data_IF_268444953195
#
_entry.id   IF_268444953195
#
_cell.length_a   1.000
_cell.length_b   1.000
_cell.length_c   1.000
_cell.angle_alpha   90.00
_cell.angle_beta   90.00
_cell.angle_gamma   90.00
#
_symmetry.space_group_name_H-M   'P 1'
#
loop_
_entity.id
_entity.type
_entity.pdbx_description
1 polymer ?
#
# COMPACT_ATOMS: atom_id res chain seq x y z
N UNK A 1 8.63 12.31 -3.88
CA UNK A 1 9.74 11.36 -4.21
C UNK A 1 10.39 11.75 -5.45
N UNK A 2 11.53 11.59 -6.10
CA UNK A 2 11.94 11.93 -7.23
C UNK A 2 12.31 10.96 -8.44
N UNK A 3 12.19 10.99 -9.45
CA UNK A 3 12.83 10.48 -10.43
C UNK A 3 13.78 9.68 -10.55
N UNK A 4 13.94 8.31 -10.05
CA UNK A 4 15.23 7.69 -9.54
C UNK A 4 15.68 7.41 -8.15
N UNK A 5 14.65 7.88 -7.41
CA UNK A 5 14.71 7.75 -5.99
C UNK A 5 14.20 6.14 -6.13
N UNK A 6 15.12 5.32 -4.93
CA UNK A 6 15.06 4.32 -4.65
C UNK A 6 14.47 3.34 -3.07
N UNK A 7 13.19 3.35 -3.13
CA UNK A 7 12.32 3.15 -1.91
C UNK A 7 12.59 2.18 -1.26
N UNK A 8 12.61 1.62 -0.18
CA UNK A 8 12.54 0.42 0.87
C UNK A 8 11.21 0.62 1.64
N UNK A 9 10.56 -1.03 1.96
CA UNK A 9 9.71 -0.62 3.19
C UNK A 9 11.23 -1.23 4.77
N UNK A 10 10.90 -0.35 5.37
CA UNK A 10 12.38 -0.33 6.65
C UNK A 10 11.23 -1.32 7.63
N UNK A 11 11.93 -1.49 8.50
CA UNK A 11 11.18 -2.28 10.06
C UNK A 11 12.60 -1.63 11.01
N UNK A 12 12.22 -1.16 12.15
CA UNK A 12 13.74 -1.03 13.38
C UNK A 12 13.34 -2.09 13.88
N UNK A 13 14.57 -2.82 13.91
CA UNK A 13 14.77 -3.96 14.48
C UNK A 13 15.57 -3.97 15.80
N UNK A 14 16.22 -5.04 16.61
CA UNK A 14 16.98 -5.46 17.76
C UNK A 14 17.91 -6.17 16.84
N UNK A 15 19.43 -5.91 16.79
CA UNK A 15 20.57 -6.46 16.97
C UNK A 15 21.55 -6.24 18.09
N UNK A 16 22.40 -7.75 17.75
CA UNK A 16 24.00 -7.38 19.04
C UNK A 16 25.01 -7.00 17.96
N UNK A 17 26.11 -6.74 19.20
CA UNK A 17 27.41 -6.25 18.22
C UNK A 17 27.65 -7.17 17.47
N UNK A 18 27.65 -8.53 16.96
CA UNK A 18 27.87 -9.20 15.63
C UNK A 18 26.65 -8.79 14.47
N UNK A 19 25.99 -7.78 14.78
CA UNK A 19 24.24 -7.58 14.10
C UNK A 19 23.61 -9.16 13.75
N UNK A 20 23.71 -9.75 14.88
CA UNK A 20 22.52 -11.18 14.76
C UNK A 20 21.12 -10.35 15.34
N UNK A 21 20.31 -10.66 14.72
CA UNK A 21 18.52 -9.66 14.99
C UNK A 21 17.88 -10.72 15.97
N UNK A 22 17.99 -9.73 16.78
CA UNK A 22 17.25 -10.60 18.21
C UNK A 22 15.67 -10.47 18.16
N UNK A 23 15.24 -9.00 17.43
CA UNK A 23 13.92 -8.69 17.24
C UNK A 23 13.74 -8.10 16.08
N UNK A 24 12.73 -8.72 15.02
CA UNK A 24 12.66 -8.04 13.80
C UNK A 24 11.75 -6.53 14.23
N UNK A 25 10.63 -6.45 15.50
CA UNK A 25 9.97 -5.59 15.48
C UNK A 25 10.85 -4.64 17.17
N UNK A 26 11.70 -4.63 17.58
CA UNK A 26 12.37 -3.71 18.57
C UNK A 26 11.39 -4.02 20.04
N UNK A 27 11.02 -5.10 20.28
CA UNK A 27 9.79 -5.57 21.14
C UNK A 27 8.32 -4.95 21.07
N UNK A 28 8.15 -4.61 19.42
CA UNK A 28 6.54 -4.27 19.03
C UNK A 28 6.86 -2.79 19.55
N UNK A 29 8.09 -1.82 19.42
CA UNK A 29 8.08 -0.43 19.48
C UNK A 29 6.92 0.31 18.54
N UNK A 30 6.45 1.00 19.30
CA UNK A 30 5.05 1.94 19.30
C UNK A 30 5.40 2.74 18.35
N UNK A 31 6.49 3.77 18.72
CA UNK A 31 6.76 4.88 18.30
C UNK A 31 8.56 5.20 17.04
N UNK A 32 8.60 4.95 16.24
CA UNK A 32 9.34 5.23 15.77
C UNK A 32 10.19 6.05 15.29
N UNK A 33 9.56 7.37 15.51
CA UNK A 33 9.42 9.14 15.10
C UNK A 33 10.82 9.43 15.81
N UNK A 34 11.64 8.88 16.52
CA UNK A 34 12.64 9.46 17.39
C UNK A 34 13.81 9.33 16.67
N UNK A 35 13.63 7.85 16.25
CA UNK A 35 14.80 6.74 15.78
C UNK A 35 14.99 6.95 13.86
N UNK A 36 14.02 7.37 13.54
CA UNK A 36 13.99 7.76 11.84
C UNK A 36 14.07 9.19 11.99
N UNK A 37 13.72 9.93 12.75
CA UNK A 37 14.17 10.87 12.99
C UNK A 37 15.92 11.52 13.61
N UNK A 38 16.22 10.65 13.63
CA UNK A 38 17.97 10.85 14.11
C UNK A 38 18.42 10.39 13.16
N UNK A 39 17.73 9.32 11.55
CA UNK A 39 19.06 9.05 10.75
C UNK A 39 18.72 9.57 9.63
N UNK A 40 17.43 10.41 9.35
CA UNK A 40 16.25 11.08 8.03
C UNK A 40 17.53 12.03 8.11
N UNK A 41 17.95 12.37 6.37
CA UNK A 41 18.92 13.20 6.08
C UNK A 41 20.26 12.79 5.94
N UNK A 42 20.82 11.56 6.44
CA UNK A 42 21.73 11.07 6.62
C UNK A 42 22.18 11.02 4.75
N UNK A 43 23.90 11.75 5.03
CA UNK A 43 24.20 11.90 3.34
C UNK A 43 25.99 10.80 3.19
N UNK A 44 25.81 9.83 2.37
CA UNK A 44 27.27 8.96 1.92
C UNK A 44 27.08 9.30 0.44
N UNK A 45 28.34 9.43 -0.11
CA UNK A 45 29.07 9.64 -1.40
C UNK A 45 27.55 10.27 -2.20
N UNK A 46 27.13 11.13 -1.99
CA UNK A 46 26.30 12.23 -2.72
C UNK A 46 24.98 11.47 -2.44
N UNK A 47 24.44 10.88 -2.32
CA UNK A 47 23.31 10.45 -1.66
C UNK A 47 22.48 10.20 -0.26
N UNK A 48 21.71 11.02 -0.20
CA UNK A 48 20.48 10.89 0.98
C UNK A 48 19.76 10.14 1.29
N UNK A 49 19.83 9.79 2.18
CA UNK A 49 18.96 8.69 3.34
C UNK A 49 18.04 9.53 3.76
N UNK A 50 16.41 9.08 3.21
CA UNK A 50 15.32 10.06 3.47
C UNK A 50 14.51 8.69 4.57
N UNK A 51 14.29 9.03 5.57
CA UNK A 51 13.59 8.18 7.00
C UNK A 51 12.23 8.65 7.33
N UNK A 52 11.33 8.07 7.30
CA UNK A 52 10.08 8.41 7.81
C UNK A 52 9.43 7.39 8.44
N UNK A 53 8.71 7.62 9.89
CA UNK A 53 8.26 6.62 10.42
C UNK A 53 7.16 6.23 9.92
N UNK A 54 6.51 4.78 9.84
CA UNK A 54 5.33 4.40 9.82
C UNK A 54 4.95 3.83 11.18
N UNK A 55 3.34 3.11 10.80
CA UNK A 55 3.11 2.50 12.37
C UNK A 55 3.77 1.29 12.94
N UNK A 56 3.90 1.50 13.98
CA UNK A 56 4.73 0.96 14.97
C UNK A 56 6.47 0.78 14.69
N UNK A 57 6.78 -0.75 14.46
CA UNK A 57 8.45 -0.77 13.82
C UNK A 57 8.59 -0.19 12.42
N UNK A 58 7.83 0.54 11.39
CA UNK A 58 7.75 0.05 10.36
C UNK A 58 8.22 1.61 9.81
N UNK A 59 8.87 1.52 9.18
CA UNK A 59 9.88 3.10 8.54
C UNK A 59 9.55 3.11 7.01
N UNK A 60 9.63 4.17 6.73
CA UNK A 60 9.39 4.62 4.86
C UNK A 60 10.95 5.09 4.95
N UNK A 61 11.69 4.00 4.02
CA UNK A 61 12.80 4.71 3.73
C UNK A 61 12.92 4.91 1.86
N UNK A 62 13.96 6.08 1.54
CA UNK A 62 14.23 6.19 0.43
C UNK A 62 15.78 7.12 0.49
N UNK A 63 16.52 6.40 -0.39
CA UNK A 63 18.03 6.83 -1.04
C UNK A 63 17.27 7.66 -2.06
N UNK A 64 17.89 9.09 -1.85
CA UNK A 64 18.07 10.25 -3.47
C UNK A 64 19.37 10.32 -3.69
N UNK A 65 19.44 10.51 -5.08
CA UNK A 65 20.92 10.43 -5.67
C UNK A 65 20.68 9.80 -6.71
N UNK A 66 22.31 9.91 -7.63
CA UNK A 66 22.66 9.52 -9.02
C UNK A 66 23.01 8.10 -9.19
N UNK A 67 22.82 7.29 -10.13
CA UNK A 67 23.33 6.26 -10.68
C UNK A 67 22.68 5.24 -9.49
N UNK A 68 21.22 5.04 -9.26
CA UNK A 68 20.71 4.13 -8.37
C UNK A 68 20.02 3.12 -8.89
N UNK A 69 19.94 2.18 -8.36
CA UNK A 69 19.03 0.82 -8.85
C UNK A 69 18.41 0.06 -7.66
N UNK A 70 17.30 -0.33 -8.11
CA UNK A 70 16.33 -1.32 -6.95
C UNK A 70 16.56 -2.81 -7.54
N UNK A 71 17.33 -2.97 -8.31
CA UNK A 71 18.21 -4.51 -8.33
C UNK A 71 19.16 -5.16 -7.52
N UNK A 72 18.73 -4.97 -6.33
CA UNK A 72 19.65 -5.17 -5.32
C UNK A 72 18.73 -6.39 -4.10
N UNK A 73 19.24 -7.16 -2.83
CA UNK A 73 18.61 -8.15 -2.41
C UNK A 73 18.12 -7.38 -1.22
N UNK A 74 17.45 -7.96 -0.46
CA UNK A 74 16.96 -7.56 0.52
C UNK A 74 17.99 -8.06 1.84
N UNK A 75 18.04 -6.92 2.70
CA UNK A 75 18.86 -6.83 3.92
C UNK A 75 18.45 -7.59 5.31
N UNK A 76 16.83 -7.64 5.65
CA UNK A 76 16.35 -8.60 6.75
C UNK A 76 16.19 -9.64 5.97
N UNK A 77 16.78 -10.71 7.01
CA UNK A 77 16.38 -12.21 6.34
C UNK A 77 15.64 -12.91 6.86
N UNK A 78 14.31 -11.92 7.29
CA UNK A 78 13.20 -12.56 7.62
C UNK A 78 12.69 -13.09 8.90
N UNK A 79 14.06 -13.28 9.76
CA UNK A 79 13.89 -14.70 10.83
C UNK A 79 14.36 -14.02 12.24
N UNK A 80 14.47 -14.36 13.06
CA UNK A 80 15.47 -14.12 14.41
C UNK A 80 16.47 -14.87 14.35
N UNK A 81 17.78 -15.05 14.50
CA UNK A 81 18.70 -15.46 14.64
C UNK A 81 19.97 -15.45 13.73
N UNK A 82 19.20 -14.78 12.35
CA UNK A 82 20.15 -14.80 11.84
C UNK A 82 21.01 -12.85 11.57
N UNK A 83 22.29 -13.03 10.99
CA UNK A 83 22.38 -12.34 11.22
C UNK A 83 22.06 -11.06 9.89
N UNK A 84 21.86 -9.83 9.83
CA UNK A 84 21.85 -8.90 8.94
C UNK A 84 22.49 -9.13 7.72
N UNK A 85 21.59 -9.45 6.44
CA UNK A 85 22.46 -9.65 5.42
C UNK A 85 22.98 -8.94 4.89
N UNK A 86 24.34 -8.88 3.87
CA UNK A 86 24.55 -7.92 3.18
C UNK A 86 24.10 -7.90 2.09
N UNK A 87 23.52 -6.85 1.44
CA UNK A 87 23.13 -6.26 0.32
C UNK A 87 23.59 -6.28 -0.97
N UNK A 88 23.48 -6.69 -1.51
CA UNK A 88 23.95 -7.49 -3.04
C UNK A 88 23.43 -7.42 -4.28
N UNK A 89 23.94 -7.22 -5.29
CA UNK A 89 23.23 -6.54 -6.79
C UNK A 89 22.62 -7.66 -7.14
N UNK A 90 21.76 -7.89 -7.66
CA UNK A 90 20.64 -8.81 -8.46
C UNK A 90 20.69 -9.01 -9.82
N UNK A 91 21.63 -7.47 -10.77
CA UNK A 91 22.00 -7.80 -11.63
C UNK A 91 23.55 -7.20 -12.09
N UNK A 92 24.01 -7.03 -13.19
CA UNK A 92 25.60 -6.79 -12.91
C UNK A 92 26.00 -5.28 -13.51
N UNK A 93 24.75 -4.47 -13.56
CA UNK A 93 25.08 -3.08 -13.69
C UNK A 93 25.62 -2.33 -12.55
N UNK A 94 26.39 -0.83 -13.05
CA UNK A 94 26.90 -0.27 -11.96
C UNK A 94 26.44 0.36 -11.02
N UNK A 95 25.44 0.66 -11.46
CA UNK A 95 23.89 1.64 -10.60
C UNK A 95 23.60 0.20 -9.40
N UNK A 96 23.86 -0.88 -9.83
CA UNK A 96 23.02 -2.12 -8.32
C UNK A 96 24.54 -2.21 -7.47
N UNK A 97 25.19 -2.23 -8.12
CA UNK A 97 27.06 -2.50 -7.01
C UNK A 97 26.75 -1.06 -6.48
N UNK A 98 27.03 0.14 -6.99
CA UNK A 98 27.02 1.17 -6.28
C UNK A 98 26.02 0.98 -5.69
N UNK A 99 24.18 0.84 -5.49
CA UNK A 99 23.25 0.78 -4.40
C UNK A 99 23.73 -0.01 -3.18
N UNK A 100 24.18 -1.06 -3.67
CA UNK A 100 24.27 -2.67 -2.56
C UNK A 100 25.58 -1.92 -1.59
N UNK A 101 26.73 -1.14 -2.62
CA UNK A 101 27.61 -0.51 -1.61
C UNK A 101 26.99 0.44 -0.51
N UNK A 102 26.30 1.43 -1.21
CA UNK A 102 26.13 2.58 -0.20
C UNK A 102 24.91 1.52 0.96
N UNK A 103 24.11 0.79 0.18
CA UNK A 103 22.78 0.29 1.58
C UNK A 103 23.86 -0.09 2.73
N UNK A 104 24.96 -1.18 2.18
CA UNK A 104 25.83 -1.62 3.39
C UNK A 104 26.43 -0.47 4.62
N UNK A 105 26.71 0.22 3.36
CA UNK A 105 27.54 2.06 4.54
C UNK A 105 26.26 2.58 5.45
N UNK A 106 25.01 2.61 4.72
CA UNK A 106 23.85 3.28 5.42
C UNK A 106 23.71 2.10 6.25
N UNK A 107 23.04 1.09 6.50
CA UNK A 107 22.77 0.01 7.50
C UNK A 107 23.80 -0.12 9.06
N UNK A 108 24.96 0.20 8.54
CA UNK A 108 26.04 0.14 9.22
C UNK A 108 26.03 1.52 9.71
N UNK A 109 26.26 2.71 9.44
CA UNK A 109 26.35 4.15 9.88
C UNK A 109 25.30 3.95 10.36
N UNK A 110 23.92 4.12 10.08
CA UNK A 110 22.25 4.11 10.89
C UNK A 110 23.07 3.26 12.10
N UNK A 111 22.94 1.82 12.21
CA UNK A 111 23.32 1.41 13.41
C UNK A 111 23.92 1.99 14.40
N UNK A 112 25.33 2.31 14.17
CA UNK A 112 25.74 3.08 15.16
C UNK A 112 25.55 4.57 15.88
N UNK A 113 24.30 5.20 14.91
CA UNK A 113 23.90 6.59 15.46
C UNK A 113 22.81 6.12 16.43
N UNK A 114 21.66 4.68 15.68
CA UNK A 114 20.91 4.56 16.61
C UNK A 114 21.53 3.64 17.46
N UNK A 115 22.25 3.49 18.04
CA UNK A 115 22.85 2.29 19.10
C UNK A 115 23.19 3.11 20.15
N UNK A 116 24.01 4.36 20.11
CA UNK A 116 24.26 5.59 21.05
C UNK A 116 23.33 6.15 20.98
N UNK A 117 21.95 6.58 20.41
CA UNK A 117 20.86 7.27 20.56
C UNK A 117 20.45 7.32 22.20
N UNK A 118 20.26 8.61 22.72
CA UNK A 118 19.73 8.25 24.38
C UNK A 118 18.47 7.94 24.37
N UNK A 119 17.60 7.95 23.50
CA UNK A 119 16.16 7.34 23.58
C UNK A 119 16.60 5.45 23.14
N UNK A 120 17.38 4.84 22.73
CA UNK A 120 18.08 3.67 23.03
C UNK A 120 18.59 3.29 24.03
N UNK A 121 19.48 4.16 24.75
CA UNK A 121 19.76 4.24 26.23
C UNK A 121 18.86 3.97 27.04
N UNK A 122 18.09 4.88 27.09
CA UNK A 122 16.34 5.15 27.75
C UNK A 122 15.86 3.87 27.46
N UNK A 123 15.38 2.69 26.57
CA UNK A 123 15.14 1.83 26.81
C UNK A 123 15.61 0.79 27.09
N UNK A 124 16.69 0.52 27.26
CA UNK A 124 18.29 -0.48 27.81
C UNK A 124 18.06 -0.30 28.69
N UNK A 125 17.87 1.06 29.72
CA UNK A 125 17.48 1.31 31.04
C UNK A 125 16.71 0.39 31.65
N UNK A 126 15.31 0.65 30.87
CA UNK A 126 13.94 0.16 31.18
C UNK A 126 14.13 -1.49 31.14
N UNK A 127 15.10 -2.35 30.31
CA UNK A 127 14.74 -3.87 30.28
C UNK A 127 14.32 -3.76 28.57
N UNK A 128 14.09 -2.74 28.30
CA UNK A 128 13.34 -2.98 26.53
C UNK A 128 14.27 -3.06 25.40
N UNK A 129 13.98 -4.04 24.62
CA UNK A 129 14.62 -4.18 23.23
C UNK A 129 15.05 -2.46 22.29
N UNK A 130 16.10 -2.34 22.16
CA UNK A 130 16.13 -0.78 21.56
C UNK A 130 16.01 -1.42 20.09
N UNK A 131 15.44 -0.03 19.40
CA UNK A 131 15.78 0.09 18.33
C UNK A 131 16.93 0.10 17.19
N UNK A 132 17.84 -0.22 17.03
CA UNK A 132 19.20 0.02 16.72
C UNK A 132 19.28 -0.95 15.32
N UNK A 133 18.47 -1.26 14.40
CA UNK A 133 18.94 -2.01 13.28
C UNK A 133 18.14 -1.22 11.99
N UNK A 134 18.35 -0.73 11.09
CA UNK A 134 17.51 -0.73 10.07
C UNK A 134 17.43 -1.18 9.27
N UNK A 135 16.45 -2.66 9.18
CA UNK A 135 16.00 -3.77 8.49
C UNK A 135 15.27 -3.22 7.20
N UNK A 136 16.29 -3.30 6.07
CA UNK A 136 15.67 -2.81 4.75
C UNK A 136 15.45 -4.32 3.89
N UNK A 137 13.46 -4.33 3.26
CA UNK A 137 13.04 -4.98 1.88
C UNK A 137 12.88 -4.37 1.11
N UNK A 138 12.62 -5.19 -0.02
CA UNK A 138 11.54 -4.60 -1.32
C UNK A 138 11.69 -3.62 -1.82
N UNK A 139 13.32 -3.31 -2.35
CA UNK A 139 13.68 -2.66 -3.30
C UNK A 139 12.63 -2.08 -4.64
N UNK A 140 12.47 -0.54 -4.75
CA UNK A 140 11.77 -0.10 -5.72
C UNK A 140 11.83 0.87 -6.33
N UNK A 141 12.68 1.30 -7.68
CA UNK A 141 12.83 2.59 -7.87
C UNK A 141 11.49 3.29 -8.26
N UNK A 142 11.55 4.34 -8.03
CA UNK A 142 10.56 5.46 -8.48
C UNK A 142 10.73 5.79 -9.83
N UNK A 143 9.54 5.54 -10.83
CA UNK A 143 9.95 6.38 -11.70
C UNK A 143 8.28 7.05 -12.32
N UNK A 144 8.68 8.24 -12.83
CA UNK A 144 7.57 8.95 -13.09
C UNK A 144 6.73 8.19 -13.83
N UNK A 145 5.07 7.87 -13.35
CA UNK A 145 4.03 7.54 -14.48
C UNK A 145 2.73 8.57 -14.84
N UNK A 146 2.15 8.50 -15.84
CA UNK A 146 1.29 9.47 -15.83
C UNK A 146 0.46 9.27 -14.87
N UNK A 147 -0.29 10.56 -14.40
CA UNK A 147 -1.11 10.87 -13.52
C UNK A 147 -2.63 10.40 -13.88
N UNK A 148 -3.49 9.96 -12.91
CA UNK A 148 -4.78 9.40 -13.33
C UNK A 148 -5.68 10.29 -14.22
N UNK A 149 -5.40 11.37 -14.08
CA UNK A 149 -6.21 12.74 -14.82
C UNK A 149 -5.53 12.77 -16.31
N UNK A 150 -3.95 12.25 -16.59
CA UNK A 150 -3.30 12.66 -17.69
C UNK A 150 -3.69 11.71 -18.41
N UNK A 151 -4.00 10.15 -17.81
CA UNK A 151 -4.02 9.07 -18.25
C UNK A 151 -5.34 8.85 -18.92
N UNK A 152 -6.45 8.86 -17.88
CA UNK A 152 -8.17 8.35 -18.36
C UNK A 152 -9.10 9.90 -18.09
N UNK A 153 -8.35 11.06 -18.28
CA UNK A 153 -9.04 12.31 -18.05
C UNK A 153 -9.93 12.62 -17.28
N UNK A 154 -9.94 11.88 -15.97
CA UNK A 154 -10.76 12.38 -14.42
C UNK A 154 -9.67 13.03 -13.76
N UNK A 155 -10.32 13.76 -13.31
CA UNK A 155 -9.44 14.35 -11.58
C UNK A 155 -10.50 13.44 -10.60
N UNK A 156 -9.23 13.32 -9.52
CA UNK A 156 -9.62 11.94 -9.24
C UNK A 156 -8.94 12.36 -7.64
N UNK A 157 -10.04 11.48 -6.58
CA UNK A 157 -9.55 11.27 -5.05
C UNK A 157 -9.40 10.34 -4.93
N UNK A 158 -9.17 9.42 -3.88
CA UNK A 158 -8.81 8.25 -2.78
C UNK A 158 -9.25 8.38 -1.65
N UNK A 159 -10.24 7.46 -1.30
CA UNK A 159 -10.48 7.11 -0.02
C UNK A 159 -10.70 6.18 0.41
N UNK A 160 -9.16 5.84 0.98
CA UNK A 160 -8.72 4.74 2.00
C UNK A 160 -8.63 4.79 3.32
N UNK A 161 -8.57 4.12 4.09
CA UNK A 161 -7.74 3.59 5.55
C UNK A 161 -6.22 3.24 5.64
N UNK A 162 -6.13 2.24 4.61
CA UNK A 162 -4.34 2.01 5.07
C UNK A 162 -3.76 2.83 3.95
N UNK A 163 -2.49 2.71 4.07
CA UNK A 163 -1.45 3.47 3.92
C UNK A 163 -0.76 3.20 2.70
N UNK A 164 -1.27 2.05 2.18
CA UNK A 164 -0.53 1.53 0.64
C UNK A 164 -1.43 2.19 -0.23
N UNK A 165 -2.54 1.75 -0.45
CA UNK A 165 -3.63 2.79 -0.86
C UNK A 165 -3.50 3.88 -1.07
N UNK A 166 -3.62 4.61 0.22
CA UNK A 166 -2.94 6.09 -0.10
C UNK A 166 -2.03 7.14 -1.05
N UNK A 167 -0.97 5.85 -0.37
CA UNK A 167 0.08 6.02 -1.37
C UNK A 167 0.05 5.76 -3.04
N UNK A 168 -0.64 4.72 -3.38
CA UNK A 168 -1.24 4.33 -4.61
C UNK A 168 -2.14 5.66 -5.19
N UNK A 169 -2.65 6.23 -4.56
CA UNK A 169 -3.74 7.57 -5.06
C UNK A 169 -2.52 8.33 -5.21
N UNK A 170 -1.80 8.92 -4.12
CA UNK A 170 -1.01 9.60 -4.40
C UNK A 170 0.38 10.15 -5.12
N UNK A 171 0.57 8.45 -5.41
CA UNK A 171 1.53 8.26 -6.60
C UNK A 171 0.88 8.68 -8.22
N UNK A 172 -0.44 8.34 -7.77
CA UNK A 172 -1.16 8.89 -9.56
C UNK A 172 -1.84 10.34 -9.10
N UNK A 173 -1.27 10.80 -8.32
CA UNK A 173 -1.87 11.94 -8.70
C UNK A 173 -2.91 12.71 -8.52
N UNK A 174 -4.32 11.62 -7.26
CA UNK A 174 -5.07 11.39 -6.56
C UNK A 174 -5.17 12.00 -5.70
N UNK A 175 -6.21 13.23 -5.35
CA UNK A 175 -6.10 13.55 -3.95
C UNK A 175 -6.23 12.96 -2.80
N UNK A 176 -5.37 13.09 -1.63
CA UNK A 176 -5.92 11.51 -0.72
C UNK A 176 -6.95 12.39 0.57
N UNK A 177 -8.04 11.72 0.38
CA UNK A 177 -9.54 12.35 1.04
C UNK A 177 -9.22 11.52 2.87
N UNK A 178 -8.71 12.16 4.19
CA UNK A 178 -8.73 11.86 5.14
C UNK A 178 -10.44 11.41 5.69
N UNK A 179 -10.83 9.76 6.51
CA UNK A 179 -12.13 10.12 6.52
C UNK A 179 -11.52 9.31 8.44
N UNK A 180 -12.29 10.40 9.25
CA UNK A 180 -12.27 9.66 10.73
C UNK A 180 -13.31 8.62 10.76
N UNK A 181 -12.52 7.40 11.51
CA UNK A 181 -13.06 5.96 11.83
C UNK A 181 -12.45 5.24 10.67
N UNK A 182 -11.72 5.98 9.63
CA UNK A 182 -11.13 4.94 8.80
C UNK A 182 -10.18 3.75 8.78
N UNK A 183 -10.42 2.87 9.49
CA UNK A 183 -9.16 2.35 10.55
C UNK A 183 -8.45 1.39 9.17
N UNK A 184 -9.00 0.94 8.55
CA UNK A 184 -8.84 -0.04 7.76
C UNK A 184 -8.74 -1.51 8.37
N UNK A 185 -9.15 -1.59 9.84
CA UNK A 185 -9.60 -2.53 10.56
C UNK A 185 -11.30 -2.86 10.76
N UNK A 186 -11.91 -4.50 10.96
CA UNK A 186 -12.75 -4.82 11.20
C UNK A 186 -13.77 -3.81 11.53
N UNK A 187 -13.20 -3.12 12.88
CA UNK A 187 -13.88 -1.59 13.64
C UNK A 187 -13.98 -0.76 12.49
N UNK A 188 -13.44 0.03 11.06
CA UNK A 188 -13.60 0.54 10.33
C UNK A 188 -14.94 1.33 10.32
N UNK A 189 -15.63 2.58 10.34
CA UNK A 189 -16.70 3.49 9.75
C UNK A 189 -16.72 3.16 8.73
N UNK A 190 -17.49 2.22 8.20
CA UNK A 190 -17.85 2.56 6.90
C UNK A 190 -18.84 3.36 5.71
N UNK A 191 -19.97 3.56 6.72
CA UNK A 191 -21.03 4.49 6.64
C UNK A 191 -20.05 6.01 6.15
N UNK A 192 -19.38 6.35 7.25
CA UNK A 192 -18.47 7.60 7.54
C UNK A 192 -17.89 7.62 5.85
N UNK A 193 -17.09 6.51 5.49
CA UNK A 193 -15.99 6.34 4.45
C UNK A 193 -16.92 6.79 3.27
N UNK A 194 -18.04 5.84 3.40
CA UNK A 194 -19.25 5.85 1.69
C UNK A 194 -19.56 7.10 1.92
N UNK A 195 -20.25 7.81 2.60
CA UNK A 195 -20.93 9.20 2.73
C UNK A 195 -19.61 10.54 2.72
N UNK A 196 -18.60 10.26 2.86
CA UNK A 196 -17.17 11.19 2.68
C UNK A 196 -17.28 11.01 0.87
N UNK A 197 -17.44 9.60 0.31
CA UNK A 197 -16.52 9.44 -0.99
C UNK A 197 -17.70 10.18 -1.92
N UNK A 198 -19.28 9.74 -1.46
CA UNK A 198 -20.42 10.56 -2.29
C UNK A 198 -20.02 12.26 -2.23
N UNK A 199 -19.98 13.15 -1.06
CA UNK A 199 -19.48 14.16 -1.30
C UNK A 199 -18.51 14.66 -2.08
N UNK A 200 -17.34 13.67 -2.10
CA UNK A 200 -16.18 14.27 -3.21
C UNK A 200 -16.50 14.27 -4.54
N UNK A 201 -17.41 13.62 -5.11
CA UNK A 201 -18.33 13.79 -6.43
C UNK A 201 -18.62 15.12 -6.80
N UNK A 202 -19.11 16.05 -5.97
CA UNK A 202 -19.30 17.63 -6.53
C UNK A 202 -17.71 18.26 -6.98
N UNK A 203 -16.50 17.55 -6.57
CA UNK A 203 -15.24 18.28 -7.05
C UNK A 203 -14.81 17.40 -8.27
N UNK A 204 -14.86 15.95 -7.78
CA UNK A 204 -14.43 15.07 -8.68
C UNK A 204 -14.52 14.21 -9.80
N UNK A 205 -14.55 14.03 -10.81
CA UNK A 205 -14.93 13.49 -11.48
C UNK A 205 -14.99 11.66 -10.89
N UNK A 206 -14.01 11.41 -10.30
CA UNK A 206 -13.61 9.50 -10.39
C UNK A 206 -13.22 9.92 -8.36
N UNK A 207 -13.98 8.83 -7.85
CA UNK A 207 -13.84 8.66 -6.34
C UNK A 207 -13.38 7.08 -5.86
N UNK A 208 -11.91 6.84 -6.04
CA UNK A 208 -11.82 5.35 -5.26
C UNK A 208 -11.90 5.23 -3.71
N UNK A 209 -12.94 4.27 -3.73
CA UNK A 209 -13.10 4.05 -1.96
C UNK A 209 -12.36 2.58 -2.08
N UNK A 210 -11.74 2.60 -1.14
CA UNK A 210 -11.28 1.13 -0.59
C UNK A 210 -11.73 0.59 0.36
N UNK A 211 -12.13 -0.31 0.66
CA UNK A 211 -12.15 -1.24 2.21
C UNK A 211 -11.71 -2.62 2.42
N UNK A 212 -10.81 -2.64 3.55
CA UNK A 212 -9.42 -3.14 3.41
C UNK A 212 -10.26 -4.42 4.90
N UNK A 213 -10.65 -4.40 5.63
CA UNK A 213 -10.71 -6.13 6.32
C UNK A 213 -11.89 -6.98 6.14
N UNK A 214 -12.35 -6.95 4.94
CA UNK A 214 -12.54 -8.39 4.32
C UNK A 214 -11.28 -9.03 3.85
N UNK A 215 -10.07 -8.85 3.61
CA UNK A 215 -8.86 -9.54 3.31
C UNK A 215 -8.27 -9.78 4.19
N UNK A 216 -8.31 -8.82 5.41
CA UNK A 216 -7.52 -9.41 6.72
C UNK A 216 -8.65 -10.65 7.45
N UNK A 217 -10.08 -10.91 7.73
CA UNK A 217 -10.62 -11.99 8.09
C UNK A 217 -10.41 -12.55 7.05
N UNK A 218 -10.26 -12.95 5.77
CA UNK A 218 -9.59 -13.83 5.05
C UNK A 218 -8.44 -14.49 5.53
N UNK A 219 -7.69 -13.24 5.47
CA UNK A 219 -5.82 -13.96 6.06
C UNK A 219 -6.07 -14.97 7.49
N UNK A 220 -6.76 -14.04 8.18
CA UNK A 220 -7.32 -14.68 9.49
C UNK A 220 -7.67 -15.83 9.50
N UNK A 221 -8.64 -16.79 8.97
CA UNK A 221 -9.34 -17.91 8.68
C UNK A 221 -10.83 -17.55 9.06
N UNK A 222 -11.50 -16.40 9.35
CA UNK A 222 -12.52 -15.99 10.13
C UNK A 222 -13.68 -15.69 9.17
N UNK A 223 -14.50 -16.57 8.22
CA UNK A 223 -15.47 -16.62 7.70
C UNK A 223 -16.40 -16.11 8.38
N UNK A 224 -17.18 -16.36 9.52
CA UNK A 224 -18.27 -15.50 9.83
C UNK A 224 -17.72 -13.96 9.87
N UNK A 225 -16.64 -13.29 10.90
CA UNK A 225 -16.16 -12.05 10.63
C UNK A 225 -16.02 -11.48 9.04
N UNK A 226 -15.49 -11.97 8.02
CA UNK A 226 -15.49 -11.88 6.75
C UNK A 226 -16.88 -11.74 6.36
N UNK A 227 -17.87 -12.16 6.17
CA UNK A 227 -19.39 -12.35 5.89
C UNK A 227 -20.32 -11.19 6.68
N UNK A 228 -20.12 -11.01 7.82
CA UNK A 228 -20.32 -10.20 8.78
C UNK A 228 -20.17 -8.48 8.02
N UNK A 229 -18.86 -8.09 8.05
CA UNK A 229 -17.85 -7.20 7.37
C UNK A 229 -18.32 -6.94 6.01
N UNK A 230 -18.82 -7.55 5.57
CA UNK A 230 -19.16 -7.73 3.86
C UNK A 230 -21.06 -7.22 4.10
N UNK A 231 -21.54 -7.89 5.02
CA UNK A 231 -22.98 -7.47 5.29
C UNK A 231 -22.81 -5.80 5.84
N UNK A 232 -22.11 -5.40 6.74
CA UNK A 232 -22.05 -3.92 6.82
C UNK A 232 -21.71 -2.93 5.77
N UNK A 233 -20.80 -3.91 5.00
CA UNK A 233 -20.56 -3.20 3.48
C UNK A 233 -21.89 -2.38 2.90
N UNK A 234 -22.39 -3.75 2.22
CA UNK A 234 -24.01 -3.80 2.17
C UNK A 234 -24.75 -2.81 2.52
N UNK A 235 -24.56 -2.67 3.32
CA UNK A 235 -25.74 -1.96 4.31
C UNK A 235 -25.40 -0.61 4.13
N UNK A 236 -24.13 0.08 3.94
CA UNK A 236 -23.52 1.36 4.24
C UNK A 236 -23.56 1.51 2.06
N UNK A 237 -24.14 0.44 1.30
CA UNK A 237 -24.16 0.64 0.22
C UNK A 237 -25.36 1.18 -0.78
N UNK A 238 -26.28 1.16 0.13
CA UNK A 238 -27.58 1.60 0.34
C UNK A 238 -27.53 2.83 -0.06
N UNK A 239 -26.06 3.71 0.72
CA UNK A 239 -26.06 4.97 0.60
C UNK A 239 -25.87 5.83 -1.62
N UNK A 240 -25.24 4.49 -2.07
CA UNK A 240 -25.40 5.05 -3.49
C UNK A 240 -26.64 4.48 -4.51
N UNK A 241 -28.30 4.10 -3.42
CA UNK A 241 -29.14 4.03 -3.99
C UNK A 241 -29.74 5.22 -5.14
N UNK A 242 -29.43 6.25 -4.94
CA UNK A 242 -29.63 7.64 -5.16
C UNK A 242 -28.53 8.11 -5.62
N UNK A 243 -27.67 7.62 -6.81
CA UNK A 243 -26.64 8.34 -7.39
C UNK A 243 -27.36 9.24 -8.60
N UNK A 244 -26.04 9.72 -8.45
CA UNK A 244 -26.68 11.32 -9.27
C UNK A 244 -26.44 10.06 -11.11
N UNK A 245 -27.87 10.99 -12.04
CA UNK A 245 -28.38 10.49 -13.24
C UNK A 245 -27.16 10.06 -13.72
N UNK A 246 -25.91 10.74 -13.94
CA UNK A 246 -24.35 10.87 -15.16
C UNK A 246 -23.78 9.98 -14.12
N UNK A 247 -24.32 9.29 -12.73
CA UNK A 247 -22.86 8.70 -12.29
C UNK A 247 -22.95 7.30 -12.48
N UNK A 248 -21.44 6.65 -12.55
CA UNK A 248 -21.57 4.95 -12.92
C UNK A 248 -21.33 4.59 -11.16
N UNK A 249 -21.28 3.51 -10.66
CA UNK A 249 -20.61 2.81 -9.61
C UNK A 249 -19.81 1.46 -10.31
N UNK A 250 -18.95 1.28 -9.60
CA UNK A 250 -18.49 0.04 -10.03
C UNK A 250 -17.84 -0.52 -8.58
N UNK A 251 -18.01 -1.64 -8.50
CA UNK A 251 -17.79 -2.68 -7.15
C UNK A 251 -17.03 -3.88 -7.76
N UNK A 252 -16.13 -4.29 -7.33
CA UNK A 252 -15.24 -5.56 -7.26
C UNK A 252 -14.52 -5.58 -6.20
N UNK A 253 -13.75 -6.61 -5.81
CA UNK A 253 -12.14 -6.77 -5.24
C UNK A 253 -10.99 -6.55 -6.37
N UNK A 254 -10.07 -6.06 -5.91
CA UNK A 254 -8.43 -6.61 -6.17
C UNK A 254 -8.11 -7.43 -6.55
N UNK A 255 -8.13 -8.81 -5.34
CA UNK A 255 -8.03 -9.90 -4.93
C UNK A 255 -8.69 -10.85 -4.55
N UNK A 256 -8.44 -12.50 -4.86
CA UNK A 256 -9.43 -13.57 -3.98
C UNK A 256 -8.46 -13.51 -2.97
N UNK A 257 -9.01 -13.37 -1.22
CA UNK A 257 -8.82 -13.58 0.05
C UNK A 257 -9.42 -15.25 0.51
N UNK A 258 -9.41 -15.98 0.22
CA UNK A 258 -10.37 -17.22 0.73
C UNK A 258 -10.05 -17.64 2.02
N UNK A 259 -10.70 -17.75 3.21
CA UNK A 259 -10.52 -18.05 4.27
C UNK A 259 -10.01 -19.53 5.02
N UNK A 260 -10.27 -20.49 3.98
CA UNK A 260 -9.02 -21.42 3.92
C UNK A 260 -8.22 -21.66 3.59
N UNK A 261 -7.52 -20.93 3.19
CA UNK A 261 -6.39 -20.35 2.38
C UNK A 261 -5.61 -19.83 3.05
N UNK A 262 -6.07 -18.82 3.88
CA UNK A 262 -5.31 -17.68 4.67
C UNK A 262 -4.47 -16.89 3.78
N UNK A 263 -4.38 -17.14 2.94
CA UNK A 263 -3.53 -16.11 2.20
C UNK A 263 -4.13 -16.08 0.46
N UNK A 264 -3.85 -14.93 0.20
CA UNK A 264 -4.07 -14.28 -1.84
C UNK A 264 -4.03 -15.88 -2.71
N UNK A 265 -5.08 -15.50 -3.58
CA UNK A 265 -5.58 -16.63 -4.63
C UNK A 265 -5.31 -15.98 -5.82
N UNK A 266 -5.29 -16.87 -6.92
CA UNK A 266 -5.74 -16.53 -8.08
C UNK A 266 -7.30 -16.39 -8.97
N UNK A 267 -8.24 -17.21 -7.63
CA UNK A 267 -9.66 -16.80 -8.24
C UNK A 267 -10.00 -15.92 -8.48
N UNK A 268 -11.12 -15.54 -10.08
CA UNK A 268 -11.75 -14.72 -10.53
C UNK A 268 -12.52 -14.40 -9.31
N UNK A 269 -12.55 -12.27 -9.04
CA UNK A 269 -13.29 -11.92 -8.49
C UNK A 269 -14.21 -11.20 -8.94
N UNK A 270 -15.56 -11.20 -8.46
CA UNK A 270 -16.96 -10.22 -8.59
C UNK A 270 -16.47 -8.95 -9.21
N UNK A 271 -17.28 -8.44 -9.85
CA UNK A 271 -17.54 -6.99 -10.62
C UNK A 271 -18.99 -6.64 -11.32
N UNK A 272 -19.07 -5.78 -10.78
CA UNK A 272 -20.60 -4.95 -11.14
C UNK A 272 -20.17 -3.60 -11.62
N UNK A 273 -21.12 -3.53 -12.76
CA UNK A 273 -21.52 -2.07 -13.36
C UNK A 273 -23.00 -1.63 -12.80
N UNK A 274 -22.68 -0.25 -12.03
CA UNK A 274 -24.11 -0.02 -12.02
C UNK A 274 -24.82 1.28 -12.39
N UNK A 275 -25.18 1.95 -13.00
CA UNK A 275 -25.61 3.46 -13.80
C UNK A 275 -26.64 3.17 -14.37
N UNK A 276 -26.77 5.05 -14.89
CA UNK A 276 -27.47 4.98 -15.91
C UNK A 276 -26.50 4.41 -17.68
N UNK A 277 -27.28 4.31 -18.37
CA UNK A 277 -26.76 3.65 -20.13
C UNK A 277 -26.38 2.00 -20.07
N UNK A 278 -26.13 2.11 -18.11
CA UNK A 278 -25.38 0.26 -18.42
C UNK A 278 -26.55 -0.71 -19.28
N UNK A 279 -26.01 -1.71 -19.92
CA UNK A 279 -27.12 -2.60 -20.05
C UNK A 279 -27.43 -4.01 -19.87
N UNK A 280 -28.15 -3.88 -18.92
CA UNK A 280 -28.20 -5.15 -17.57
C UNK A 280 -28.38 -6.37 -18.32
N UNK A 281 -28.12 -7.22 -17.77
CA UNK A 281 -28.43 -8.38 -17.74
C UNK A 281 -29.42 -9.58 -16.46
N UNK A 282 -29.74 -10.71 -16.68
CA UNK A 282 -30.57 -11.23 -15.48
C UNK A 282 -29.86 -11.63 -14.59
N UNK A 283 -29.12 -11.07 -14.12
CA UNK A 283 -27.93 -11.56 -12.52
C UNK A 283 -28.35 -10.64 -11.44
N UNK A 284 -29.22 -11.17 -10.52
CA UNK A 284 -30.04 -10.72 -9.24
C UNK A 284 -29.31 -10.15 -8.42
N UNK A 285 -27.96 -10.88 -8.25
CA UNK A 285 -27.31 -11.40 -6.89
C UNK A 285 -25.49 -10.95 -7.16
N UNK A 286 -25.00 -10.19 -6.49
CA UNK A 286 -23.94 -10.12 -6.35
C UNK A 286 -23.09 -11.34 -5.19
N UNK A 287 -22.17 -12.01 -6.12
CA UNK A 287 -21.47 -12.57 -5.71
C UNK A 287 -20.93 -13.86 -6.34
N UNK A 288 -19.95 -14.34 -6.68
CA UNK A 288 -18.78 -15.23 -7.36
C UNK A 288 -19.80 -16.59 -8.25
N UNK A 289 -20.30 -17.02 -8.03
CA UNK A 289 -20.99 -17.86 -8.65
C UNK A 289 -22.25 -17.34 -9.19
N UNK A 290 -23.06 -16.09 -8.66
CA UNK A 290 -23.77 -15.14 -9.81
C UNK A 290 -23.42 -14.41 -10.72
N UNK A 291 -21.97 -13.49 -10.53
CA UNK A 291 -21.59 -12.88 -11.70
C UNK A 291 -20.44 -13.93 -12.45
N UNK A 292 -20.27 -14.98 -12.48
CA UNK A 292 -20.42 -15.88 -13.21
C UNK A 292 -21.22 -16.17 -14.66
N UNK A 293 -22.38 -15.46 -14.32
CA UNK A 293 -23.17 -15.52 -15.59
C UNK A 293 -23.67 -14.11 -15.79
N UNK A 294 -22.24 -13.32 -15.44
CA UNK A 294 -23.27 -11.73 -15.70
C UNK A 294 -22.51 -11.88 -17.72
N UNK A 295 -23.58 -10.92 -18.21
CA UNK A 295 -23.24 -10.49 -20.05
C UNK A 295 -21.52 -9.54 -20.25
N UNK A 296 -20.59 -9.39 -18.77
CA UNK A 296 -18.92 -8.82 -19.13
C UNK A 296 -18.70 -10.42 -19.28
N UNK A 297 -19.02 -11.09 -18.86
CA UNK A 297 -18.18 -12.29 -19.21
C UNK A 297 -16.78 -12.33 -18.02
N UNK A 298 -15.37 -12.85 -18.48
CA UNK A 298 -14.13 -12.75 -18.06
C UNK A 298 -13.52 -11.24 -18.37
N UNK A 299 -13.49 -10.62 -17.65
CA UNK A 299 -12.46 -8.99 -17.97
C UNK A 299 -11.45 -9.32 -17.26
N UNK A 300 -10.37 -8.39 -17.75
CA UNK A 300 -9.01 -8.28 -16.86
C UNK A 300 -9.53 -7.16 -15.65
N UNK A 301 -8.55 -7.23 -14.92
CA UNK A 301 -8.75 -5.44 -14.32
C UNK A 301 -8.44 -4.39 -14.76
N UNK A 302 -7.03 -4.67 -16.01
CA UNK A 302 -6.98 -3.62 -16.50
C UNK A 302 -8.01 -3.35 -17.33
N UNK A 303 -8.88 -3.90 -17.65
CA UNK A 303 -9.94 -3.37 -18.71
C UNK A 303 -11.37 -2.47 -18.14
N UNK A 304 -11.20 -2.74 -16.84
CA UNK A 304 -12.20 -1.92 -15.94
C UNK A 304 -12.77 -0.43 -16.11
N UNK A 305 -10.92 0.38 -16.33
CA UNK A 305 -10.75 1.60 -16.70
C UNK A 305 -11.38 2.16 -18.11
N UNK A 306 -10.75 1.20 -18.77
CA UNK A 306 -11.99 1.48 -20.50
C UNK A 306 -13.18 1.45 -20.07
N UNK A 307 -13.59 0.31 -19.53
CA UNK A 307 -15.20 0.33 -19.86
C UNK A 307 -15.75 1.39 -18.98
N UNK A 308 -15.09 2.26 -18.09
CA UNK A 308 -15.83 3.37 -17.16
C UNK A 308 -15.52 4.15 -17.88
N UNK A 309 -14.60 4.78 -19.24
CA UNK A 309 -14.26 5.58 -19.77
C UNK A 309 -15.66 5.80 -20.93
N UNK A 310 -16.11 4.15 -21.24
CA UNK A 310 -16.43 4.23 -22.73
C UNK A 310 -18.16 4.53 -22.03
N UNK A 311 -18.61 3.85 -20.75
CA UNK A 311 -19.81 4.35 -20.16
C UNK A 311 -19.79 5.91 -19.68
N UNK A 312 -19.73 6.29 -19.17
CA UNK A 312 -19.13 7.96 -18.92
C UNK A 312 -18.81 8.50 -20.11
N UNK A 313 -18.24 8.21 -21.40
CA UNK A 313 -18.66 8.92 -22.75
C UNK A 313 -17.16 9.52 -22.71
N UNK A 314 -16.38 9.17 -22.22
CA UNK A 314 -14.98 9.89 -22.70
C UNK A 314 -13.39 8.91 -23.22
N UNK A 315 -14.04 7.91 -23.63
CA UNK A 315 -13.23 6.83 -24.11
C UNK A 315 -13.32 7.59 -25.53
N UNK A 316 -12.21 7.55 -26.00
CA UNK A 316 -11.30 8.40 -27.11
C UNK A 316 -11.22 6.60 -28.21
N UNK A 317 -12.18 7.05 -29.45
CA UNK A 317 -12.12 5.83 -30.53
C UNK A 317 -10.55 6.33 -30.89
N UNK A 318 -10.27 5.12 -31.79
CA UNK A 318 -8.94 5.07 -32.14
C UNK A 318 -9.02 4.68 -33.61
N UNK A 319 -8.73 5.16 -34.26
CA UNK A 319 -8.77 5.15 -36.25
C UNK A 319 -9.82 5.61 -36.87
N UNK A 320 -10.77 6.15 -36.28
CA UNK A 320 -11.98 6.86 -36.91
C UNK A 320 -11.14 8.48 -37.85
#
# INVERSE_FOLDING_TARGET
MADGDVAFRGNIGTVDDNMVIKDRRAGRIRDVEPLTKAIDGLEIDGVTLIAKPGTAHRAGVVIRGKGLSSAVTDADPHEVGQAVWEVKPTDDSPEAKRTAELLNKFIAKTHKILEELDFNKERKSRGDLPGNCLLLRGAGRYRSFPSFKERFGFSACCVAGGGLYKGIGAFLGMDIIEVAGATALPDSDIEAKFKTALSQLDSHDFVFIHVKAADSLGEDGNPEGKAEFIARCDKAMGLFNNLPKDGLLVVTADHSTPCELKQHSADPVPVMFYGEGVRTDDVAAFGERACAKGSLGHIEGKDIMPQIQNLMGRLHLIGA
#
